data_IF_025257916111
#
_entry.id   IF_025257916111
#
_cell.length_a   1.000
_cell.length_b   1.000
_cell.length_c   1.000
_cell.angle_alpha   90.00
_cell.angle_beta   90.00
_cell.angle_gamma   90.00
#
_symmetry.space_group_name_H-M   'P 1'
#
loop_
_entity.id
_entity.type
_entity.pdbx_description
1 polymer ?
#
# COMPACT_ATOMS: atom_id res chain seq x y z
N UNK A 1 24.12 42.09 -67.12
CA UNK A 1 23.98 41.47 -66.19
C UNK A 1 23.59 41.80 -65.34
N UNK A 2 22.68 40.63 -64.98
CA UNK A 2 21.54 40.69 -63.86
C UNK A 2 21.80 40.24 -62.35
N UNK A 3 22.40 40.34 -61.75
CA UNK A 3 22.48 39.88 -59.75
C UNK A 3 21.43 39.41 -59.50
N UNK A 4 21.42 38.46 -59.38
CA UNK A 4 19.89 37.83 -58.41
C UNK A 4 20.57 37.53 -57.01
N UNK A 5 20.65 38.65 -56.07
CA UNK A 5 20.66 38.41 -54.54
C UNK A 5 19.43 37.01 -54.48
N UNK A 6 20.16 36.08 -54.11
CA UNK A 6 19.13 35.00 -53.37
C UNK A 6 19.63 35.11 -52.14
N UNK A 7 18.34 36.05 -51.24
CA UNK A 7 18.33 35.76 -49.79
C UNK A 7 18.00 34.32 -49.33
N UNK A 8 18.98 33.84 -48.81
CA UNK A 8 19.00 32.38 -47.68
C UNK A 8 18.13 32.77 -46.45
N UNK A 9 16.59 32.52 -46.76
CA UNK A 9 15.92 32.36 -45.91
C UNK A 9 16.41 31.36 -44.87
N UNK A 10 17.30 31.32 -43.65
CA UNK A 10 16.97 30.34 -42.75
C UNK A 10 15.88 30.30 -42.11
N UNK A 11 15.96 28.92 -41.90
CA UNK A 11 14.52 28.40 -41.05
C UNK A 11 14.67 29.00 -39.82
N UNK A 12 14.45 29.81 -38.86
CA UNK A 12 14.06 30.54 -38.00
C UNK A 12 13.54 29.08 -37.14
N UNK A 13 14.69 28.17 -36.39
CA UNK A 13 14.07 27.18 -35.76
C UNK A 13 13.73 27.68 -33.93
N UNK A 14 12.46 27.26 -34.12
CA UNK A 14 11.96 27.96 -32.99
C UNK A 14 12.30 26.91 -31.55
N UNK A 15 13.84 26.87 -31.32
CA UNK A 15 14.05 26.17 -29.91
C UNK A 15 13.16 25.80 -28.81
N UNK A 16 11.85 25.20 -29.21
CA UNK A 16 10.85 24.78 -28.28
C UNK A 16 11.50 25.00 -26.31
N UNK A 17 11.31 26.12 -25.72
CA UNK A 17 11.69 25.96 -24.53
C UNK A 17 11.79 24.39 -23.71
N UNK A 18 12.89 24.13 -24.09
CA UNK A 18 13.48 22.81 -22.92
C UNK A 18 13.05 23.01 -21.86
N UNK A 19 12.59 24.29 -21.36
CA UNK A 19 12.43 24.17 -19.58
C UNK A 19 11.02 24.95 -19.34
N UNK A 20 10.03 24.59 -18.82
CA UNK A 20 9.23 25.24 -18.13
C UNK A 20 9.01 25.08 -16.55
N UNK A 21 8.53 26.53 -15.77
CA UNK A 21 8.36 26.05 -14.55
C UNK A 21 7.37 27.35 -13.61
N UNK A 22 7.51 27.08 -12.66
CA UNK A 22 5.97 27.96 -11.85
C UNK A 22 6.12 27.94 -10.91
N UNK A 23 5.00 28.52 -9.86
CA UNK A 23 5.54 28.41 -8.50
C UNK A 23 3.57 27.39 -8.21
N UNK A 24 3.86 26.65 -6.94
CA UNK A 24 2.94 26.19 -6.09
C UNK A 24 2.23 27.34 -5.32
N UNK A 25 0.94 26.64 -5.01
CA UNK A 25 0.33 27.68 -4.16
C UNK A 25 0.91 27.99 -2.93
N UNK A 26 2.11 27.46 -2.32
CA UNK A 26 2.48 27.66 -1.02
C UNK A 26 3.56 28.46 -0.98
N UNK A 27 4.11 29.00 -2.72
CA UNK A 27 5.33 29.46 -3.23
C UNK A 27 6.53 28.71 -3.56
N UNK A 28 6.76 27.60 -3.56
CA UNK A 28 7.47 26.98 -3.66
C UNK A 28 7.53 26.63 -5.41
N UNK A 29 9.12 27.15 -5.61
CA UNK A 29 9.14 26.81 -7.39
C UNK A 29 9.47 24.98 -7.93
N UNK A 30 8.27 25.16 -8.54
CA UNK A 30 8.61 24.18 -9.51
C UNK A 30 9.55 24.04 -11.23
N UNK A 31 10.21 23.24 -11.47
CA UNK A 31 10.74 23.55 -13.02
C UNK A 31 10.82 22.13 -13.52
N UNK A 32 9.91 21.68 -14.82
CA UNK A 32 10.11 20.78 -15.86
C UNK A 32 11.16 20.94 -16.68
N UNK A 33 12.56 19.88 -16.59
CA UNK A 33 12.80 19.80 -17.59
C UNK A 33 12.57 18.93 -18.67
N UNK A 34 12.31 19.02 -20.00
CA UNK A 34 11.95 18.30 -21.19
C UNK A 34 13.29 17.31 -21.80
N UNK A 35 14.23 17.59 -21.69
CA UNK A 35 15.32 16.95 -22.00
C UNK A 35 16.02 15.42 -21.25
N UNK A 36 15.61 16.36 -19.77
CA UNK A 36 15.99 15.09 -18.75
C UNK A 36 14.91 14.33 -18.83
N UNK A 37 13.21 15.07 -18.67
CA UNK A 37 12.41 14.77 -18.10
C UNK A 37 11.88 14.77 -16.64
N UNK A 38 12.23 15.37 -16.10
CA UNK A 38 12.59 15.62 -14.70
C UNK A 38 12.10 17.07 -14.64
N UNK A 39 11.16 16.71 -13.18
CA UNK A 39 10.45 17.43 -12.41
C UNK A 39 10.77 17.84 -11.18
N UNK A 40 11.66 19.37 -10.84
CA UNK A 40 12.12 19.47 -9.55
C UNK A 40 11.00 20.65 -8.80
N UNK A 41 11.23 20.58 -7.53
CA UNK A 41 11.01 21.51 -6.60
C UNK A 41 11.86 21.99 -5.50
N UNK A 42 11.53 23.74 -5.77
CA UNK A 42 12.93 24.13 -4.97
C UNK A 42 11.60 25.20 -3.89
N UNK A 43 11.89 25.28 -2.69
CA UNK A 43 11.20 25.63 -1.51
C UNK A 43 11.39 25.62 0.20
N UNK A 44 11.04 26.55 0.79
CA UNK A 44 11.10 26.07 2.19
C UNK A 44 9.60 25.88 2.83
N UNK A 45 8.84 25.35 2.02
CA UNK A 45 7.37 25.15 2.71
C UNK A 45 7.24 23.25 1.79
N UNK A 46 5.83 22.81 2.52
CA UNK A 46 5.30 22.02 2.10
C UNK A 46 5.00 22.14 0.91
N UNK A 47 5.00 21.15 -0.32
CA UNK A 47 4.10 20.93 -1.79
C UNK A 47 2.52 21.38 -1.09
N UNK A 48 1.83 22.13 -2.11
CA UNK A 48 0.54 22.52 -1.75
C UNK A 48 -0.23 20.84 -1.94
N UNK A 49 -1.56 21.01 -1.28
CA UNK A 49 -2.44 19.62 -1.99
C UNK A 49 -3.38 19.54 -2.72
N UNK A 50 -3.79 18.66 -3.37
CA UNK A 50 -4.35 18.70 -5.21
C UNK A 50 -5.85 18.06 -4.52
N UNK A 51 -6.98 18.19 -4.94
CA UNK A 51 -7.97 17.42 -5.43
C UNK A 51 -8.35 17.21 -6.78
N UNK A 52 -8.27 15.65 -7.16
CA UNK A 52 -8.24 15.28 -8.64
C UNK A 52 -9.74 15.06 -8.93
N UNK A 53 -10.35 15.61 -8.37
CA UNK A 53 -12.32 15.13 -8.73
C UNK A 53 -12.69 16.20 -9.73
N UNK A 54 -12.22 16.61 -10.34
CA UNK A 54 -12.79 17.29 -11.69
C UNK A 54 -13.31 18.70 -11.58
N UNK A 55 -13.23 18.62 -10.44
CA UNK A 55 -13.57 20.59 -9.84
C UNK A 55 -13.36 21.60 -8.93
N UNK A 56 -12.04 20.61 -8.18
CA UNK A 56 -10.52 21.38 -7.98
C UNK A 56 -9.36 21.06 -8.50
N UNK A 57 -8.53 22.38 -8.43
CA UNK A 57 -7.40 22.46 -9.04
C UNK A 57 -6.38 21.15 -9.23
N UNK A 58 -6.26 20.86 -10.46
CA UNK A 58 -5.17 19.74 -10.83
C UNK A 58 -4.30 20.67 -10.46
N UNK A 59 -2.56 20.08 -9.53
CA UNK A 59 -1.41 20.90 -9.81
C UNK A 59 -0.90 20.74 -11.04
N UNK A 60 -0.08 22.22 -10.91
CA UNK A 60 0.01 22.87 -12.04
C UNK A 60 1.22 22.32 -13.07
N UNK A 61 1.75 21.33 -12.67
CA UNK A 61 2.65 20.69 -12.92
C UNK A 61 2.19 19.46 -13.44
N UNK A 62 0.87 18.83 -13.38
CA UNK A 62 -0.02 17.74 -13.73
C UNK A 62 0.17 16.94 -14.98
N UNK A 63 -0.02 18.06 -16.27
CA UNK A 63 0.12 18.30 -17.60
C UNK A 63 1.59 17.44 -18.15
N UNK A 64 2.51 17.35 -17.10
CA UNK A 64 3.68 16.37 -17.43
C UNK A 64 3.67 14.93 -17.05
N UNK A 65 2.85 14.62 -15.66
CA UNK A 65 2.51 13.59 -15.29
C UNK A 65 3.25 12.26 -16.24
N UNK A 66 2.38 12.21 -17.47
CA UNK A 66 2.79 11.18 -18.65
C UNK A 66 4.11 11.67 -19.24
N UNK A 67 4.88 12.61 -19.25
CA UNK A 67 5.82 12.37 -19.45
C UNK A 67 7.46 12.43 -18.27
N UNK A 68 6.67 12.66 -16.78
CA UNK A 68 7.98 13.14 -15.98
C UNK A 68 7.98 11.38 -15.48
N UNK A 69 9.79 11.28 -16.11
CA UNK A 69 10.53 10.26 -15.71
C UNK A 69 11.28 10.54 -14.28
N UNK A 70 11.46 11.27 -13.69
CA UNK A 70 12.32 11.71 -12.71
C UNK A 70 11.75 12.83 -11.51
N UNK A 71 11.32 13.13 -10.45
CA UNK A 71 11.30 13.53 -9.45
C UNK A 71 11.82 14.06 -8.26
N UNK A 72 12.46 15.15 -8.28
CA UNK A 72 13.63 15.80 -7.71
C UNK A 72 12.66 16.81 -6.56
N UNK A 73 12.68 16.16 -5.57
CA UNK A 73 12.14 17.60 -4.36
C UNK A 73 13.96 18.13 -3.26
N UNK A 74 14.21 19.31 -3.87
CA UNK A 74 15.13 19.79 -2.99
C UNK A 74 15.24 20.20 -1.41
N UNK A 75 16.48 20.37 -0.96
CA UNK A 75 15.60 20.57 0.73
C UNK A 75 16.18 21.74 0.95
N UNK A 76 15.06 21.90 1.62
CA UNK A 76 14.06 22.69 2.55
C UNK A 76 12.79 22.63 2.63
N UNK A 77 12.15 21.73 1.24
CA UNK A 77 10.70 21.15 1.21
C UNK A 77 10.34 20.57 2.56
N UNK A 78 9.03 21.10 3.41
CA UNK A 78 9.00 20.22 4.67
C UNK A 78 7.95 19.32 4.15
N UNK A 79 7.65 19.16 3.04
CA UNK A 79 6.19 17.76 3.14
C UNK A 79 5.89 17.54 1.76
N UNK A 80 5.20 16.93 1.55
CA UNK A 80 4.57 16.73 0.28
C UNK A 80 2.93 16.25 0.47
N UNK A 81 2.45 17.25 -0.40
CA UNK A 81 1.02 17.75 -0.64
C UNK A 81 -0.11 16.59 -0.77
N UNK A 82 -1.07 16.11 -0.55
CA UNK A 82 -1.83 15.31 -1.13
C UNK A 82 -2.20 15.42 -2.54
N UNK A 83 -2.68 14.24 -3.37
CA UNK A 83 -1.89 14.30 -4.40
C UNK A 83 -1.21 14.65 -5.64
N UNK A 84 -0.15 15.32 -4.86
CA UNK A 84 0.80 16.23 -5.42
C UNK A 84 1.61 15.79 -6.63
N UNK A 85 1.70 14.24 -6.75
CA UNK A 85 2.44 13.64 -7.93
C UNK A 85 1.78 12.48 -8.23
N UNK A 86 0.27 12.16 -7.84
CA UNK A 86 -0.70 11.19 -8.30
C UNK A 86 -0.64 10.89 -9.61
N UNK A 87 -0.74 9.89 -9.97
CA UNK A 87 -0.81 9.02 -11.53
C UNK A 87 0.44 9.89 -12.42
N UNK A 88 1.66 10.14 -11.42
CA UNK A 88 2.92 10.15 -12.82
C UNK A 88 3.57 8.50 -12.75
N UNK A 89 2.42 7.98 -13.43
CA UNK A 89 2.53 6.48 -14.43
C UNK A 89 4.33 6.26 -14.64
N UNK A 90 5.15 7.40 -15.57
CA UNK A 90 6.51 7.05 -15.98
C UNK A 90 7.28 7.38 -14.71
N UNK A 91 7.42 7.95 -14.19
CA UNK A 91 8.08 8.29 -12.87
C UNK A 91 9.16 7.14 -12.34
N UNK A 92 10.13 7.05 -12.52
CA UNK A 92 11.01 6.05 -12.19
C UNK A 92 11.63 5.88 -11.17
N UNK A 93 12.14 7.53 -10.73
CA UNK A 93 12.64 7.87 -9.89
C UNK A 93 12.19 8.83 -8.81
N UNK A 94 12.17 9.12 -7.41
CA UNK A 94 11.67 9.95 -6.48
C UNK A 94 12.39 10.35 -5.56
N UNK A 95 13.24 11.56 -5.63
CA UNK A 95 14.27 11.82 -4.79
C UNK A 95 13.60 12.75 -3.63
N UNK A 96 13.61 12.53 -2.06
CA UNK A 96 13.35 12.97 -1.13
C UNK A 96 14.30 13.65 -0.18
N UNK A 97 14.81 15.13 -0.08
CA UNK A 97 15.55 15.52 0.78
C UNK A 97 15.35 15.35 2.20
N UNK A 98 16.36 15.50 3.30
CA UNK A 98 16.22 15.11 4.53
C UNK A 98 15.08 16.51 5.55
N UNK A 99 14.78 17.24 5.10
CA UNK A 99 13.89 17.91 5.88
C UNK A 99 12.47 17.44 5.30
N UNK A 100 11.56 16.91 4.61
CA UNK A 100 10.75 16.29 4.64
C UNK A 100 10.33 15.73 5.98
N UNK A 101 9.02 16.29 6.41
CA UNK A 101 8.58 15.15 7.33
C UNK A 101 7.31 14.81 7.45
N UNK A 102 6.32 14.87 6.67
CA UNK A 102 5.45 14.02 6.08
C UNK A 102 4.83 14.06 4.59
N UNK A 103 4.45 12.62 4.02
CA UNK A 103 3.81 12.26 3.14
C UNK A 103 2.16 12.26 3.22
N UNK A 104 1.78 13.32 2.38
CA UNK A 104 0.04 13.15 2.72
C UNK A 104 -0.59 12.14 1.68
N UNK A 105 -1.92 11.93 2.05
CA UNK A 105 -3.01 11.10 1.44
C UNK A 105 -2.48 11.61 0.02
N UNK A 106 -2.43 9.84 -0.92
CA UNK A 106 -2.64 9.77 -2.32
C UNK A 106 -1.29 10.36 -2.77
N UNK A 107 -0.56 10.94 -2.04
CA UNK A 107 0.79 11.64 -3.00
C UNK A 107 1.61 10.81 -3.86
N UNK A 108 1.37 9.84 -3.84
CA UNK A 108 1.98 9.06 -5.44
C UNK A 108 1.78 8.00 -5.77
N UNK A 109 0.07 8.28 -5.55
CA UNK A 109 -0.45 7.18 -5.80
C UNK A 109 -0.54 7.17 -7.59
N UNK A 110 -1.04 5.62 -7.94
CA UNK A 110 -0.75 5.10 -9.31
C UNK A 110 1.09 5.37 -9.61
N UNK A 111 1.52 5.86 -8.98
CA UNK A 111 3.50 5.88 -9.93
C UNK A 111 4.00 4.48 -10.33
N UNK A 112 2.84 4.02 -11.04
CA UNK A 112 3.46 2.35 -11.90
C UNK A 112 4.84 2.16 -12.04
N UNK A 113 5.86 3.52 -12.58
CA UNK A 113 7.08 3.20 -12.54
C UNK A 113 8.30 2.94 -11.65
N UNK A 114 7.68 3.60 -10.82
CA UNK A 114 7.87 3.45 -9.45
C UNK A 114 9.35 2.44 -8.60
N UNK A 115 10.41 1.99 -8.92
CA UNK A 115 10.64 1.19 -8.15
C UNK A 115 11.50 1.21 -7.11
N UNK A 116 11.72 2.15 -6.38
CA UNK A 116 12.60 2.22 -4.89
C UNK A 116 12.04 3.63 -4.65
N UNK A 117 11.89 4.00 -2.99
CA UNK A 117 11.75 4.83 -2.57
C UNK A 117 12.22 5.22 -1.25
N UNK A 118 13.40 5.84 -0.82
CA UNK A 118 13.96 5.71 0.87
C UNK A 118 12.97 6.91 1.13
N UNK A 119 12.44 6.85 2.04
CA UNK A 119 11.47 7.78 3.20
C UNK A 119 12.58 8.60 3.74
N UNK A 120 12.85 9.66 4.53
CA UNK A 120 13.56 10.35 4.75
C UNK A 120 13.27 10.16 6.55
N UNK A 121 14.75 10.22 7.18
CA UNK A 121 14.22 9.29 8.56
C UNK A 121 13.54 10.89 9.42
N UNK A 122 13.58 11.98 8.96
CA UNK A 122 11.98 12.88 9.68
C UNK A 122 10.95 12.54 9.23
N UNK A 123 10.18 11.66 8.56
CA UNK A 123 9.17 11.65 7.97
C UNK A 123 8.79 10.48 9.47
N UNK A 124 7.38 11.72 10.12
CA UNK A 124 6.56 10.78 10.65
C UNK A 124 5.28 9.70 10.82
N UNK A 125 4.77 10.18 9.19
CA UNK A 125 3.60 10.27 8.75
C UNK A 125 3.72 9.66 7.42
N UNK A 126 2.88 8.94 6.57
CA UNK A 126 2.65 8.46 5.35
C UNK A 126 1.29 8.42 5.54
N UNK A 127 0.80 9.09 4.57
CA UNK A 127 -0.45 9.50 4.23
C UNK A 127 -1.23 7.91 3.79
N UNK A 128 -2.71 7.63 3.88
CA UNK A 128 -3.40 6.73 3.09
C UNK A 128 -3.23 6.78 1.97
N UNK A 129 -3.15 5.95 0.84
CA UNK A 129 -3.06 5.60 -0.21
C UNK A 129 -1.65 6.08 -1.47
N UNK A 130 -0.76 6.79 -0.08
CA UNK A 130 0.48 7.42 -0.91
C UNK A 130 1.09 6.79 -2.14
N UNK A 131 1.00 5.56 -1.62
CA UNK A 131 1.82 4.44 -2.69
C UNK A 131 0.60 3.73 -3.19
N UNK A 132 -0.20 3.68 -3.03
CA UNK A 132 -1.67 2.58 -3.63
C UNK A 132 -1.05 2.36 -5.34
N UNK A 133 -1.04 1.63 -5.48
CA UNK A 133 -0.75 1.27 -7.05
C UNK A 133 0.49 1.67 -7.50
N UNK A 134 1.74 1.78 -7.12
CA UNK A 134 3.03 1.67 -7.55
C UNK A 134 3.23 0.38 -7.64
N UNK A 135 2.91 -0.42 -8.88
CA UNK A 135 2.85 -1.60 -9.34
C UNK A 135 4.44 -2.39 -9.56
N UNK A 136 5.47 -1.45 -9.84
CA UNK A 136 7.07 -1.63 -10.07
C UNK A 136 7.83 -1.11 -8.52
N UNK A 137 6.71 -1.13 -7.78
CA UNK A 137 7.63 -0.84 -6.67
C UNK A 137 8.22 -2.22 -5.59
N UNK A 138 9.69 -2.16 -5.71
CA UNK A 138 9.93 -3.72 -5.57
C UNK A 138 10.46 -3.23 -3.80
N UNK A 139 10.87 -1.83 -3.41
CA UNK A 139 11.38 -1.80 -2.12
C UNK A 139 11.25 -0.26 -1.50
N UNK A 140 10.96 -0.02 -0.43
CA UNK A 140 10.31 0.93 0.33
C UNK A 140 11.39 1.31 1.69
N UNK A 141 12.33 1.87 1.64
CA UNK A 141 12.90 2.13 3.08
C UNK A 141 12.38 3.49 4.05
N UNK A 142 12.16 2.36 5.00
CA UNK A 142 10.98 3.08 5.84
C UNK A 142 12.03 3.63 7.33
N UNK A 143 11.82 4.95 7.57
CA UNK A 143 12.47 5.20 8.92
C UNK A 143 12.08 4.62 9.90
N UNK A 144 12.80 4.54 11.08
CA UNK A 144 12.89 3.77 12.04
C UNK A 144 11.97 4.41 13.12
N UNK A 145 11.30 5.46 13.04
CA UNK A 145 10.86 6.33 13.66
C UNK A 145 9.34 6.79 13.14
N UNK A 146 8.77 6.17 12.49
CA UNK A 146 7.56 6.45 11.67
C UNK A 146 6.64 5.78 12.65
N UNK A 147 5.49 6.40 12.40
CA UNK A 147 4.63 6.27 13.93
C UNK A 147 2.86 5.91 12.68
N UNK A 148 3.16 6.59 11.65
CA UNK A 148 2.19 6.14 11.05
C UNK A 148 2.38 5.82 9.38
N UNK A 149 1.59 4.39 9.04
CA UNK A 149 1.62 4.08 7.40
C UNK A 149 0.34 3.83 6.50
N UNK A 150 0.54 4.83 5.61
CA UNK A 150 -0.67 4.20 4.90
C UNK A 150 -0.71 3.05 3.68
N UNK A 151 -2.24 2.66 3.11
CA UNK A 151 -1.92 1.33 2.45
C UNK A 151 -1.01 1.56 1.33
N UNK A 152 0.40 0.14 1.37
CA UNK A 152 0.69 0.01 -0.14
C UNK A 152 0.21 -1.29 -0.71
N UNK A 153 -1.38 -1.05 -1.17
CA UNK A 153 -2.19 -2.02 -1.76
C UNK A 153 -1.73 -1.57 -3.05
N UNK A 154 -1.45 -2.91 -3.99
CA UNK A 154 -1.39 -2.97 -5.17
C UNK A 154 0.02 -2.78 -5.40
N UNK A 155 0.76 -2.36 -4.67
CA UNK A 155 2.74 -2.42 -5.13
C UNK A 155 2.80 -4.03 -5.00
N UNK A 156 2.59 -4.41 -6.97
CA UNK A 156 2.57 -5.83 -6.80
C UNK A 156 4.24 -6.69 -7.10
N UNK A 157 5.52 -5.72 -6.86
CA UNK A 157 6.89 -6.11 -7.10
C UNK A 157 7.24 -5.77 -5.57
N UNK A 158 6.58 -5.63 -4.97
CA UNK A 158 7.41 -5.82 -3.05
C UNK A 158 7.43 -7.07 -2.51
N UNK A 159 9.13 -7.34 -2.61
CA UNK A 159 9.10 -8.87 -2.48
C UNK A 159 9.17 -9.50 -0.42
N UNK A 160 9.52 -7.92 0.29
CA UNK A 160 9.66 -7.69 1.78
C UNK A 160 9.18 -6.31 2.58
N UNK A 161 8.73 -6.66 3.30
CA UNK A 161 8.61 -5.48 4.25
C UNK A 161 8.67 -5.47 5.27
N UNK A 162 9.19 -4.32 6.08
CA UNK A 162 9.48 -4.34 7.45
C UNK A 162 8.98 -3.01 8.24
N UNK A 163 8.09 -3.19 9.06
CA UNK A 163 6.88 -2.47 9.46
C UNK A 163 7.85 -1.60 10.93
N UNK A 164 8.51 -0.78 11.08
CA UNK A 164 8.92 -0.42 12.84
C UNK A 164 7.93 -0.86 13.68
N UNK A 165 8.95 -1.25 14.97
CA UNK A 165 8.14 -1.47 16.14
C UNK A 165 7.39 -0.27 16.56
N UNK A 166 7.79 1.14 16.12
CA UNK A 166 7.29 2.65 16.37
C UNK A 166 5.80 2.20 15.75
N UNK A 167 5.51 1.60 14.76
CA UNK A 167 3.81 1.33 14.29
C UNK A 167 2.94 0.94 15.11
N UNK A 168 2.15 2.00 15.53
CA UNK A 168 0.95 1.09 16.63
C UNK A 168 -0.31 0.94 15.38
N UNK A 169 -0.51 1.37 14.40
CA UNK A 169 -1.57 1.00 13.67
C UNK A 169 -1.07 1.51 11.80
N UNK A 170 -1.68 0.17 11.64
CA UNK A 170 -1.97 0.20 9.71
C UNK A 170 -3.30 0.43 9.34
N UNK A 171 -3.47 0.83 8.48
CA UNK A 171 -4.77 0.64 7.79
C UNK A 171 -5.23 -0.56 7.18
N UNK A 172 -6.65 -0.72 6.79
CA UNK A 172 -7.09 -1.45 6.55
C UNK A 172 -6.95 -1.87 5.15
N UNK A 173 -6.40 -3.28 5.19
CA UNK A 173 -6.00 -3.54 3.54
C UNK A 173 -4.08 -3.21 2.90
N UNK A 174 -3.41 -3.37 4.25
CA UNK A 174 -2.06 -1.69 3.87
C UNK A 174 -1.21 -2.96 2.90
N UNK A 175 -1.90 -4.27 2.99
CA UNK A 175 -0.46 -5.26 1.85
C UNK A 175 -1.28 -5.47 0.53
N UNK A 176 -2.54 -5.31 0.33
CA UNK A 176 -3.73 -5.63 -0.46
C UNK A 176 -2.74 -5.84 -1.96
N UNK A 177 -3.46 -7.21 -2.56
CA UNK A 177 -2.56 -7.30 -3.96
C UNK A 177 -1.00 -7.20 -3.76
N UNK A 178 0.14 -7.15 -2.77
CA UNK A 178 1.06 -7.77 -3.04
C UNK A 178 1.67 -8.78 -3.43
N UNK A 179 1.28 -8.93 -4.76
CA UNK A 179 1.91 -10.81 -5.15
C UNK A 179 2.87 -11.15 -5.23
N UNK A 180 3.93 -10.21 -5.19
CA UNK A 180 5.24 -10.47 -4.87
C UNK A 180 5.84 -10.58 -3.34
N UNK A 181 5.24 -10.72 -2.67
CA UNK A 181 5.65 -10.29 -1.09
C UNK A 181 5.72 -11.98 -0.66
N UNK A 182 6.74 -12.15 -0.06
CA UNK A 182 7.35 -13.03 0.49
C UNK A 182 7.81 -13.36 1.88
N UNK A 183 7.99 -11.83 2.67
CA UNK A 183 8.27 -11.43 3.67
C UNK A 183 7.80 -11.00 4.33
N UNK A 184 7.20 -11.07 5.51
CA UNK A 184 6.50 -9.48 5.98
C UNK A 184 7.05 -9.35 7.47
N UNK A 185 7.45 -8.20 8.18
CA UNK A 185 7.61 -8.33 9.68
C UNK A 185 6.96 -7.18 10.05
N UNK A 186 5.99 -7.89 11.15
CA UNK A 186 4.66 -6.68 11.58
C UNK A 186 5.22 -6.21 13.02
N UNK A 187 4.48 -5.36 13.83
CA UNK A 187 4.84 -4.42 14.19
C UNK A 187 4.90 -5.24 15.61
N UNK A 188 5.48 -5.19 16.80
CA UNK A 188 5.43 -6.39 17.41
C UNK A 188 4.18 -5.87 18.66
N UNK A 189 3.72 -4.09 18.98
CA UNK A 189 2.53 -4.17 19.28
C UNK A 189 1.22 -4.02 18.73
N UNK A 190 1.09 -4.48 17.52
CA UNK A 190 -0.17 -4.57 16.16
C UNK A 190 -1.25 -5.16 17.35
N UNK A 191 -2.79 -4.90 17.58
CA UNK A 191 -3.77 -5.33 18.48
C UNK A 191 -4.41 -6.07 17.36
N UNK A 192 -4.85 -5.85 16.22
CA UNK A 192 -5.47 -6.52 15.25
C UNK A 192 -5.08 -6.63 13.94
N UNK A 193 -5.26 -7.66 13.09
CA UNK A 193 -5.36 -8.09 11.99
C UNK A 193 -6.44 -7.65 11.28
N UNK A 194 -6.75 -6.39 10.04
CA UNK A 194 -7.86 -5.77 9.36
C UNK A 194 -8.25 -6.65 8.51
N UNK A 195 -9.41 -6.29 7.87
CA UNK A 195 -10.01 -6.93 6.56
C UNK A 195 -8.89 -6.86 5.36
N UNK A 196 -8.79 -7.48 4.75
CA UNK A 196 -7.79 -7.50 2.91
C UNK A 196 -6.07 -7.20 3.49
N UNK A 197 -5.67 -7.32 4.62
CA UNK A 197 -4.48 -6.63 5.16
C UNK A 197 -3.54 -7.33 4.55
N UNK A 198 -3.65 -9.40 4.06
CA UNK A 198 -2.63 -9.88 3.19
C UNK A 198 -3.12 -10.29 1.47
N UNK A 199 -4.68 -9.67 2.04
CA UNK A 199 -5.38 -10.39 0.60
C UNK A 199 -4.91 -10.23 -0.83
N UNK A 200 -4.62 -11.14 -1.52
CA UNK A 200 -4.07 -11.51 -2.55
C UNK A 200 -2.34 -11.48 -2.89
N UNK A 201 -2.09 -11.59 -1.37
CA UNK A 201 -0.31 -11.59 -1.30
C UNK A 201 -0.45 -13.15 -1.59
N UNK A 202 -0.25 -13.08 -2.96
CA UNK A 202 -0.25 -14.62 -3.70
C UNK A 202 0.60 -15.60 -3.21
N UNK A 203 2.44 -14.78 -3.10
CA UNK A 203 3.10 -15.63 -2.87
C UNK A 203 3.87 -15.55 -1.25
N UNK A 204 3.48 -14.91 -0.52
CA UNK A 204 3.13 -15.15 1.35
C UNK A 204 2.60 -16.53 1.44
N UNK A 205 4.06 -17.22 1.92
CA UNK A 205 3.88 -18.82 1.94
C UNK A 205 3.58 -18.98 3.89
N UNK A 206 4.67 -17.77 4.90
CA UNK A 206 4.60 -17.89 5.75
C UNK A 206 3.87 -16.26 6.23
N UNK A 207 3.55 -16.14 7.48
CA UNK A 207 3.53 -14.93 8.36
C UNK A 207 3.17 -15.48 10.07
N UNK A 208 4.04 -14.73 10.60
CA UNK A 208 3.91 -14.54 11.88
C UNK A 208 3.12 -13.63 12.63
N UNK A 209 2.08 -13.45 13.01
CA UNK A 209 1.13 -12.63 13.76
C UNK A 209 2.09 -12.12 15.10
N UNK A 210 1.72 -11.05 15.50
CA UNK A 210 2.42 -10.57 16.82
C UNK A 210 1.37 -10.70 18.02
N UNK A 211 2.29 -11.10 18.95
CA UNK A 211 1.59 -11.86 20.28
C UNK A 211 0.38 -11.39 21.22
N UNK A 212 0.38 -9.97 20.71
CA UNK A 212 -0.45 -9.05 21.05
C UNK A 212 -2.00 -9.00 20.45
N UNK A 213 -2.31 -9.30 19.24
CA UNK A 213 -2.91 -9.18 18.54
C UNK A 213 -4.10 -9.93 19.26
N UNK A 214 -5.05 -9.48 19.32
CA UNK A 214 -6.65 -9.43 20.03
C UNK A 214 -7.31 -9.80 18.79
N UNK A 215 -7.54 -9.37 17.46
CA UNK A 215 -8.76 -9.09 16.92
C UNK A 215 -8.55 -9.46 15.27
N UNK A 216 -8.93 -10.98 14.58
CA UNK A 216 -8.09 -10.82 13.49
C UNK A 216 -9.47 -11.64 12.56
N UNK A 217 -9.49 -10.48 11.24
CA UNK A 217 -10.12 -10.95 10.69
C UNK A 217 -9.49 -12.02 9.53
N UNK A 218 -10.90 -13.15 8.97
CA UNK A 218 -9.98 -14.17 8.05
C UNK A 218 -10.14 -13.76 6.81
N UNK A 219 -10.31 -12.63 6.59
CA UNK A 219 -11.01 -12.14 4.82
C UNK A 219 -9.46 -11.32 4.79
N UNK A 220 -8.41 -11.19 5.48
CA UNK A 220 -6.95 -10.68 5.46
C UNK A 220 -6.18 -11.79 4.75
N UNK A 221 -6.34 -12.77 4.54
CA UNK A 221 -5.70 -13.94 4.20
C UNK A 221 -6.07 -14.66 2.84
N UNK A 222 -7.01 -13.66 2.44
CA UNK A 222 -7.70 -14.14 0.89
C UNK A 222 -6.96 -14.29 -0.22
N UNK A 223 -6.97 -15.33 -0.94
CA UNK A 223 -5.66 -15.31 -1.85
C UNK A 223 -4.34 -15.55 -2.11
N UNK A 224 -3.80 -15.99 -0.49
CA UNK A 224 -2.81 -15.90 -0.47
C UNK A 224 -2.01 -17.39 -0.32
N UNK A 225 -0.58 -16.64 -0.65
CA UNK A 225 -0.03 -18.45 -0.81
C UNK A 225 0.24 -19.58 0.70
N UNK A 226 -0.36 -18.92 2.05
CA UNK A 226 -0.20 -19.28 3.19
C UNK A 226 -0.88 -20.83 3.05
N UNK A 227 -0.11 -22.02 3.98
CA UNK A 227 -0.33 -23.45 3.81
C UNK A 227 -0.49 -23.70 5.51
N UNK A 228 -0.38 -22.38 6.48
CA UNK A 228 -0.63 -22.57 7.60
C UNK A 228 -0.83 -21.14 8.33
N UNK A 229 -1.98 -21.21 8.98
CA UNK A 229 -2.21 -19.76 9.55
C UNK A 229 -2.14 -20.16 11.11
N UNK A 230 -1.46 -19.17 12.56
CA UNK A 230 -1.50 -19.60 13.77
C UNK A 230 -1.83 -18.77 14.50
N UNK A 231 -2.99 -18.51 14.97
CA UNK A 231 -3.76 -17.49 15.66
C UNK A 231 -3.29 -17.55 17.20
N UNK A 232 -2.69 -16.09 17.59
CA UNK A 232 -1.82 -15.71 18.85
C UNK A 232 -2.84 -16.38 20.15
N UNK A 233 -2.25 -16.50 21.53
CA UNK A 233 -2.89 -16.99 22.25
C UNK A 233 -3.92 -15.62 22.95
N UNK A 234 -3.32 -14.44 22.81
CA UNK A 234 -4.20 -13.28 22.88
C UNK A 234 -5.28 -13.48 21.77
N UNK A 235 -6.07 -13.61 21.06
CA UNK A 235 -6.77 -13.88 20.12
C UNK A 235 -8.74 -13.63 20.89
N UNK A 236 -8.79 -13.04 21.02
CA UNK A 236 -10.59 -12.98 21.62
C UNK A 236 -11.67 -12.70 20.07
N UNK A 237 -11.36 -12.07 19.32
CA UNK A 237 -12.22 -11.79 18.51
C UNK A 237 -12.47 -12.50 17.06
N UNK A 238 -12.37 -13.52 16.35
CA UNK A 238 -12.30 -13.81 14.99
C UNK A 238 -13.67 -13.14 14.00
N UNK A 239 -13.42 -12.11 13.38
CA UNK A 239 -13.98 -11.90 12.40
C UNK A 239 -14.14 -12.23 10.92
N UNK A 240 -15.23 -11.90 9.99
CA UNK A 240 -15.36 -12.19 8.41
C UNK A 240 -14.43 -11.21 7.97
N UNK A 241 -14.42 -9.93 8.19
CA UNK A 241 -14.13 -9.22 7.48
C UNK A 241 -15.53 -8.42 6.72
N UNK A 242 -15.57 -7.25 6.51
CA UNK A 242 -16.78 -6.45 6.10
C UNK A 242 -16.12 -6.24 4.58
N UNK A 243 -16.40 -6.44 3.54
CA UNK A 243 -16.12 -5.43 1.98
C UNK A 243 -17.25 -4.92 2.58
N UNK A 244 -17.28 -3.45 3.64
CA UNK A 244 -18.32 -2.76 3.09
C UNK A 244 -17.08 -0.90 2.43
N UNK A 245 -16.04 -1.13 1.50
CA UNK A 245 -16.37 0.13 0.60
C UNK A 245 -16.21 -0.69 -0.50
N UNK A 246 -17.01 -0.21 -1.66
CA UNK A 246 -17.13 -0.08 -3.07
C UNK A 246 -15.93 0.40 -3.65
N UNK A 247 -14.38 0.12 -3.47
CA UNK A 247 -13.32 0.26 -3.78
C UNK A 247 -12.90 -0.99 -5.28
N UNK A 248 -13.17 -0.44 -6.60
CA UNK A 248 -12.31 -0.87 -7.66
C UNK A 248 -12.89 -2.27 -7.77
N UNK A 249 -14.53 -1.82 -8.87
CA UNK A 249 -14.72 -3.31 -9.56
C UNK A 249 -14.56 -4.33 -9.46
N UNK A 250 -13.93 -5.35 -8.69
CA UNK A 250 -14.35 -6.75 -8.88
C UNK A 250 -15.46 -6.82 -7.83
N UNK A 251 -16.29 -6.74 -8.35
CA UNK A 251 -17.53 -7.65 -7.85
C UNK A 251 -17.70 -8.39 -8.98
N UNK A 252 -17.25 -9.85 -8.14
CA UNK A 252 -17.96 -11.28 -8.05
C UNK A 252 -17.20 -12.40 -7.24
N UNK A 253 -18.05 -12.48 -6.30
CA UNK A 253 -18.22 -13.57 -5.25
C UNK A 253 -16.26 -13.47 -4.60
N UNK A 254 -16.05 -12.40 -3.91
CA UNK A 254 -14.75 -12.62 -2.81
C UNK A 254 -14.74 -13.97 -1.65
N UNK A 255 -14.85 -14.99 -2.38
CA UNK A 255 -14.23 -16.47 -1.67
C UNK A 255 -13.41 -16.79 -2.59
N UNK A 256 -12.11 -15.77 -2.75
CA UNK A 256 -10.91 -16.63 -3.02
C UNK A 256 -10.59 -17.20 -1.71
N UNK A 257 -10.63 -18.70 -2.29
CA UNK A 257 -9.92 -19.79 -1.59
C UNK A 257 -8.76 -19.52 -1.81
N UNK A 258 -7.97 -19.86 -0.13
CA UNK A 258 -6.88 -20.06 0.19
C UNK A 258 -6.32 -21.58 0.00
N UNK A 259 -6.49 -21.76 -1.61
CA UNK A 259 -6.20 -23.13 -2.08
C UNK A 259 -5.22 -23.48 -1.60
N UNK A 260 -3.77 -22.80 -0.92
CA UNK A 260 -2.95 -23.81 -0.60
C UNK A 260 -3.29 -24.25 0.96
N UNK A 261 -4.30 -23.19 1.84
CA UNK A 261 -4.34 -23.31 3.54
C UNK A 261 -4.66 -24.94 3.62
N UNK A 262 -3.93 -25.30 4.48
CA UNK A 262 -3.85 -26.82 5.28
C UNK A 262 -4.49 -26.96 6.57
N UNK A 263 -3.73 -26.02 7.54
CA UNK A 263 -3.73 -25.68 8.66
C UNK A 263 -4.34 -24.05 9.63
N UNK A 264 -5.51 -24.00 10.31
CA UNK A 264 -5.53 -23.29 11.06
C UNK A 264 -5.27 -23.65 12.20
N UNK A 265 -4.37 -23.05 13.50
CA UNK A 265 -4.01 -23.21 14.66
C UNK A 265 -4.94 -21.99 15.67
N UNK A 266 -5.53 -22.48 16.36
CA UNK A 266 -6.23 -21.63 17.49
C UNK A 266 -5.82 -21.45 18.56
N UNK A 267 -4.30 -20.78 19.57
CA UNK A 267 -3.64 -20.93 20.25
C UNK A 267 -4.50 -20.31 21.25
N UNK A 268 -5.36 -19.81 21.51
CA UNK A 268 -6.15 -18.56 22.55
C UNK A 268 -6.97 -19.72 23.23
N UNK A 269 -6.99 -19.79 24.38
CA UNK A 269 -8.07 -20.24 25.14
C UNK A 269 -9.19 -19.22 25.45
N UNK A 270 -9.16 -18.28 25.15
CA UNK A 270 -9.92 -16.87 25.58
C UNK A 270 -10.89 -15.83 24.42
N UNK A 271 -10.97 -16.94 23.39
CA UNK A 271 -12.03 -16.79 22.46
C UNK A 271 -13.49 -16.65 22.72
N UNK A 272 -14.18 -15.14 22.69
CA UNK A 272 -15.31 -15.39 23.04
C UNK A 272 -16.34 -15.05 21.85
N UNK A 273 -15.64 -14.59 20.33
CA UNK A 273 -16.55 -14.28 19.32
C UNK A 273 -16.05 -14.83 18.15
N UNK A 274 -16.48 -15.39 17.43
CA UNK A 274 -16.39 -16.12 15.89
C UNK A 274 -17.49 -15.46 15.05
N UNK A 275 -17.34 -14.45 14.46
CA UNK A 275 -18.21 -13.41 13.52
C UNK A 275 -18.90 -15.04 12.46
N UNK A 276 -19.88 -14.43 12.29
CA UNK A 276 -21.05 -15.36 10.79
C UNK A 276 -19.73 -15.45 9.75
N UNK A 277 -19.80 -16.58 8.91
CA UNK A 277 -18.79 -16.71 7.46
C UNK A 277 -17.69 -16.18 7.49
N UNK A 278 -16.76 -16.01 9.12
CA UNK A 278 -15.99 -16.20 9.08
C UNK A 278 -14.57 -16.76 8.08
N UNK A 279 -15.51 -18.35 8.16
CA UNK A 279 -14.51 -19.29 7.49
C UNK A 279 -15.34 -19.94 6.19
N UNK A 280 -16.39 -18.53 5.60
CA UNK A 280 -16.52 -19.21 4.35
C UNK A 280 -15.86 -19.27 3.00
N UNK A 281 -15.93 -20.32 2.31
CA UNK A 281 -15.48 -21.04 1.28
C UNK A 281 -14.08 -21.33 1.84
N UNK A 282 -13.51 -22.00 2.97
CA UNK A 282 -13.06 -22.67 3.61
C UNK A 282 -12.98 -24.23 2.91
N UNK A 283 -12.18 -24.74 2.39
CA UNK A 283 -11.57 -26.14 1.95
C UNK A 283 -12.01 -26.76 2.74
N UNK A 284 -12.63 -27.98 2.54
CA UNK A 284 -12.46 -29.39 3.46
C UNK A 284 -11.52 -29.86 3.55
N UNK A 285 -10.40 -29.69 3.11
CA UNK A 285 -9.15 -30.13 3.45
C UNK A 285 -8.29 -29.30 4.50
N UNK A 286 -8.66 -28.82 4.75
CA UNK A 286 -7.77 -28.04 5.97
C UNK A 286 -8.92 -28.33 7.24
N UNK A 287 -7.74 -28.16 8.00
CA UNK A 287 -7.82 -28.89 9.45
C UNK A 287 -7.76 -27.49 10.54
N UNK A 288 -8.52 -27.19 11.54
CA UNK A 288 -8.49 -26.59 12.26
C UNK A 288 -8.24 -27.40 13.62
N UNK A 289 -7.13 -26.98 14.64
CA UNK A 289 -6.40 -27.35 15.39
C UNK A 289 -6.79 -26.11 16.18
N UNK A 290 -7.25 -26.76 17.75
CA UNK A 290 -7.88 -26.17 19.38
C UNK A 290 -7.53 -26.46 20.34
N UNK A 291 -7.10 -25.51 21.12
CA UNK A 291 -6.68 -26.12 22.71
C UNK A 291 -7.30 -26.88 23.35
N UNK A 292 -7.08 -28.24 23.22
CA UNK A 292 -7.51 -29.71 24.26
C UNK A 292 -8.78 -29.01 24.88
N UNK A 293 -8.39 -28.57 25.75
CA UNK A 293 -9.89 -27.79 27.02
C UNK A 293 -10.44 -27.09 26.66
N UNK A 294 -10.47 -26.26 25.04
CA UNK A 294 -11.61 -25.71 24.38
C UNK A 294 -12.40 -26.11 23.54
N UNK A 295 -11.95 -27.15 22.98
CA UNK A 295 -12.71 -28.04 21.88
C UNK A 295 -13.90 -28.07 21.61
N UNK A 296 -14.43 -28.75 22.85
CA UNK A 296 -16.11 -28.63 22.52
C UNK A 296 -16.44 -27.35 22.48
N UNK A 297 -15.91 -26.08 23.14
CA UNK A 297 -16.92 -25.11 22.90
C UNK A 297 -16.63 -24.09 21.50
N UNK A 298 -15.29 -24.37 20.90
CA UNK A 298 -14.68 -23.82 19.93
C UNK A 298 -15.09 -24.90 18.73
N UNK A 299 -16.14 -26.11 18.52
CA UNK A 299 -16.32 -26.47 17.71
C UNK A 299 -17.70 -26.00 17.88
N UNK A 300 -18.29 -25.78 19.07
CA UNK A 300 -20.03 -25.34 18.30
C UNK A 300 -19.98 -24.26 18.24
N UNK A 301 -18.82 -23.37 18.42
CA UNK A 301 -18.65 -21.69 18.05
C UNK A 301 -18.45 -21.55 16.46
N UNK A 302 -17.53 -22.65 15.95
CA UNK A 302 -17.09 -22.14 14.71
C UNK A 302 -18.00 -23.07 14.01
N UNK A 303 -19.18 -24.10 13.91
CA UNK A 303 -20.29 -24.55 13.66
C UNK A 303 -21.27 -23.47 13.72
N UNK A 304 -21.92 -22.80 14.49
CA UNK A 304 -22.37 -21.88 14.55
C UNK A 304 -21.68 -20.63 13.65
N UNK A 305 -20.62 -19.99 13.44
CA UNK A 305 -20.58 -19.53 12.57
C UNK A 305 -20.48 -19.83 11.12
N UNK A 306 -21.03 -20.37 10.84
CA UNK A 306 -20.77 -21.50 9.33
C UNK A 306 -19.81 -21.93 8.99
N UNK A 307 -19.15 -22.68 9.71
CA UNK A 307 -17.74 -23.73 9.12
C UNK A 307 -18.98 -25.03 8.48
N UNK A 308 -18.18 -25.83 7.47
CA UNK A 308 -18.59 -26.85 6.96
C UNK A 308 -18.82 -27.96 8.09
N UNK A 309 -19.43 -28.99 7.76
CA UNK A 309 -19.17 -30.23 8.87
C UNK A 309 -18.20 -31.11 8.30
N UNK A 310 -17.79 -30.95 6.98
CA UNK A 310 -16.60 -31.77 6.45
C UNK A 310 -15.34 -31.09 6.77
N UNK A 311 -14.83 -30.13 7.45
CA UNK A 311 -13.87 -29.53 8.13
C UNK A 311 -13.44 -30.10 9.48
N UNK A 312 -12.39 -30.88 9.39
CA UNK A 312 -11.71 -31.28 10.89
C UNK A 312 -11.51 -30.34 11.98
N UNK A 313 -12.05 -30.51 12.75
CA UNK A 313 -11.32 -29.96 14.20
C UNK A 313 -10.37 -31.33 15.30
N UNK A 314 -9.37 -30.46 14.94
CA UNK A 314 -8.62 -31.44 16.12
C UNK A 314 -7.77 -30.78 16.84
N UNK A 315 -7.71 -30.97 17.97
CA UNK A 315 -6.34 -30.75 19.39
C UNK A 315 -4.99 -30.13 18.70
N UNK A 316 -4.74 -28.75 19.58
CA UNK A 316 -3.70 -28.41 19.31
C UNK A 316 -2.34 -29.63 19.76
#
# INVERSE_FOLDING_TARGET
VILILSLCLMPVQIQAKSVTSGTDDNGNKWTYHTSTKTLTFAGDKAISDFTLNGHDREPYWYRWSNKTEHIVIEEGITGIGRNAFADFVNAKTVVLPDSVRVIREDAFENNQSLRTIKIPDGVAKIGNGAFVGCEKLEEIQMPAQIKKIGRLEGCKKIKSICFPDTVNYLEEGILWGCEALTNVKLPCDLKEIKPHDFSDCRRLKRIILPKRVKSVSMSAFAGTGLKKISLPSKVHTIKRGTSGRKVFSYEKGLTYPTKNLRVIEIHSKKVKSIQKNSFSGLSSKVVIKVPKSKKKKYTKMLRKSGLSKKVKICNL
#
